data_IF_801747484743
#
_entry.id   IF_801747484743
#
_cell.length_a   1.000
_cell.length_b   1.000
_cell.length_c   1.000
_cell.angle_alpha   90.00
_cell.angle_beta   90.00
_cell.angle_gamma   90.00
#
_symmetry.space_group_name_H-M   'P 1'
#
loop_
_entity.id
_entity.type
_entity.pdbx_description
1 polymer ?
#
# COMPACT_ATOMS: atom_id res chain seq x y z
N UNK A 1 14.37 21.95 15.19
CA UNK A 1 14.19 20.31 15.54
C UNK A 1 14.94 20.10 16.93
N UNK A 2 16.35 19.87 17.14
CA UNK A 2 16.69 19.49 18.50
C UNK A 2 16.36 20.60 19.37
N UNK A 3 15.95 21.45 19.47
CA UNK A 3 15.77 22.16 20.65
C UNK A 3 14.00 21.75 21.28
N UNK A 4 13.75 21.73 20.28
CA UNK A 4 11.74 21.75 20.60
C UNK A 4 11.71 20.02 20.52
N UNK A 5 12.30 18.99 20.11
CA UNK A 5 12.36 17.85 20.71
C UNK A 5 12.96 18.01 22.32
N UNK A 6 14.00 18.23 22.44
CA UNK A 6 14.06 18.21 23.99
C UNK A 6 13.03 19.02 25.11
N UNK A 7 12.63 19.92 24.38
CA UNK A 7 11.60 21.08 25.05
C UNK A 7 10.45 19.91 25.43
N UNK A 8 10.23 19.13 24.26
CA UNK A 8 8.57 18.18 24.45
C UNK A 8 8.99 17.07 25.76
N UNK A 9 10.28 16.24 25.25
CA UNK A 9 10.91 15.37 26.16
C UNK A 9 11.17 15.76 27.48
N UNK A 10 11.39 17.11 27.51
CA UNK A 10 11.08 17.17 29.31
C UNK A 10 10.05 17.83 29.61
N UNK A 11 9.01 17.80 29.18
CA UNK A 11 7.32 18.29 29.44
C UNK A 11 7.12 17.10 29.73
N UNK A 12 7.09 15.94 28.76
CA UNK A 12 6.37 15.13 28.73
C UNK A 12 7.95 13.74 28.58
N UNK A 13 8.47 12.36 29.37
CA UNK A 13 9.49 11.67 29.45
C UNK A 13 8.75 10.35 28.46
N UNK A 14 7.03 10.51 28.16
CA UNK A 14 6.57 9.20 27.93
C UNK A 14 6.10 8.93 27.06
N UNK A 15 6.17 10.58 26.26
CA UNK A 15 5.68 10.45 24.73
C UNK A 15 6.30 10.43 23.61
N UNK A 16 6.49 9.66 22.63
CA UNK A 16 6.80 9.85 21.12
C UNK A 16 7.42 11.36 20.52
N UNK A 17 8.27 11.35 20.26
CA UNK A 17 8.97 12.69 19.71
C UNK A 17 8.68 12.48 17.86
N UNK A 18 7.86 13.29 17.09
CA UNK A 18 7.65 13.68 15.81
C UNK A 18 8.06 14.86 15.25
N UNK A 19 9.34 14.44 14.18
CA UNK A 19 9.97 15.36 13.67
C UNK A 19 9.69 15.39 12.46
N UNK A 20 9.27 16.47 12.01
CA UNK A 20 8.52 16.91 10.53
C UNK A 20 10.03 17.26 9.83
N UNK A 21 9.83 17.00 8.61
CA UNK A 21 10.78 17.76 7.52
C UNK A 21 10.41 18.86 6.71
N UNK A 22 11.43 18.94 5.75
CA UNK A 22 11.17 20.40 5.07
C UNK A 22 10.36 20.15 3.75
N UNK A 23 9.86 21.26 2.97
CA UNK A 23 9.13 21.08 1.91
C UNK A 23 7.93 20.71 2.02
N UNK A 24 7.01 21.74 3.17
CA UNK A 24 5.62 20.63 3.48
C UNK A 24 5.69 19.78 3.33
N UNK A 25 6.70 18.96 4.58
CA UNK A 25 7.00 17.63 4.84
C UNK A 25 6.81 16.66 4.14
N UNK A 26 8.04 16.75 2.80
CA UNK A 26 8.13 15.80 1.94
C UNK A 26 9.69 15.55 1.78
N UNK A 27 10.69 15.88 2.79
CA UNK A 27 12.32 15.99 2.43
C UNK A 27 12.26 16.12 3.88
N UNK A 28 13.34 15.16 4.01
CA UNK A 28 14.13 14.55 5.36
C UNK A 28 15.79 14.12 4.81
N UNK A 29 16.13 13.78 3.50
CA UNK A 29 17.38 13.81 3.41
C UNK A 29 18.58 14.90 4.20
N UNK A 30 18.13 15.27 4.51
CA UNK A 30 19.16 16.43 5.27
C UNK A 30 19.69 15.68 6.69
N UNK A 31 19.27 14.80 7.20
CA UNK A 31 19.07 14.01 8.10
C UNK A 31 20.62 13.18 7.71
N UNK A 32 20.25 12.43 6.59
CA UNK A 32 21.92 11.71 6.53
C UNK A 32 22.74 12.96 6.91
N UNK A 33 23.39 13.71 5.96
CA UNK A 33 24.32 14.87 6.16
C UNK A 33 24.46 15.05 7.59
N UNK A 34 23.56 15.54 7.97
CA UNK A 34 22.81 16.38 9.83
C UNK A 34 22.29 15.54 10.61
N UNK A 35 22.63 14.29 11.19
CA UNK A 35 21.90 13.99 12.09
C UNK A 35 21.30 14.37 13.41
N UNK A 36 20.14 14.38 14.20
CA UNK A 36 19.66 14.69 15.28
C UNK A 36 20.44 14.37 16.32
N UNK A 37 21.02 15.38 17.16
CA UNK A 37 21.55 14.97 18.30
C UNK A 37 20.67 15.40 19.24
N UNK A 38 20.45 14.56 20.25
CA UNK A 38 18.82 14.08 21.18
C UNK A 38 19.97 13.43 22.50
N UNK A 39 19.47 13.90 23.58
CA UNK A 39 19.59 13.36 24.95
C UNK A 39 19.11 12.20 25.44
N UNK A 40 18.07 12.42 24.76
CA UNK A 40 16.95 10.71 24.73
C UNK A 40 17.22 9.73 23.57
N UNK A 41 16.87 8.82 23.49
CA UNK A 41 16.93 7.85 22.19
C UNK A 41 15.50 6.70 22.48
N UNK A 42 15.25 6.10 21.38
CA UNK A 42 14.36 4.85 21.41
C UNK A 42 12.66 5.47 21.89
N UNK A 43 12.68 6.89 21.46
CA UNK A 43 11.29 7.73 21.14
C UNK A 43 10.61 8.69 20.14
N UNK A 44 12.14 8.56 19.06
CA UNK A 44 11.81 9.86 18.03
C UNK A 44 11.51 8.77 16.62
N UNK A 45 10.33 9.45 15.96
CA UNK A 45 9.57 9.22 14.66
C UNK A 45 9.95 10.20 14.15
N UNK A 46 10.19 9.75 13.03
CA UNK A 46 10.36 11.00 11.71
C UNK A 46 8.76 10.91 10.70
N UNK A 47 8.12 11.91 10.36
CA UNK A 47 6.94 12.33 9.65
C UNK A 47 7.28 12.65 8.40
N UNK A 48 6.71 12.45 7.16
CA UNK A 48 6.27 13.13 6.17
C UNK A 48 4.81 13.24 5.40
N UNK A 49 4.41 13.99 5.10
CA UNK A 49 3.31 13.99 3.96
C UNK A 49 3.65 13.69 2.28
N UNK A 50 2.35 13.40 1.95
CA UNK A 50 2.35 12.72 0.60
C UNK A 50 1.14 13.03 -0.35
N UNK A 51 0.87 13.53 -0.99
CA UNK A 51 0.00 13.81 -2.27
C UNK A 51 -0.38 13.60 -3.55
N UNK A 52 -1.39 13.40 -4.30
CA UNK A 52 -1.56 13.42 -5.40
C UNK A 52 -0.76 14.45 -5.89
N UNK A 53 -1.16 15.92 -5.88
CA UNK A 53 -0.40 17.13 -6.39
C UNK A 53 0.86 17.23 -5.67
N UNK A 54 1.35 15.90 -5.15
CA UNK A 54 2.84 16.66 -4.81
C UNK A 54 3.77 16.23 -5.51
N UNK A 55 3.30 15.79 -6.84
CA UNK A 55 4.47 15.87 -8.16
C UNK A 55 3.66 16.21 -9.16
N UNK A 56 2.79 17.08 -9.14
CA UNK A 56 2.30 17.94 -9.78
C UNK A 56 1.41 17.35 -10.35
N UNK A 57 0.96 17.69 -11.58
CA UNK A 57 0.18 16.73 -12.83
C UNK A 57 0.72 15.68 -13.23
N UNK A 58 1.87 14.60 -13.00
CA UNK A 58 2.73 13.97 -13.57
C UNK A 58 2.00 12.74 -13.90
N UNK A 59 0.60 12.17 -12.81
CA UNK A 59 0.09 10.90 -12.73
C UNK A 59 -1.00 11.23 -14.51
N UNK A 60 -1.21 12.74 -14.18
CA UNK A 60 -2.15 12.43 -15.62
C UNK A 60 -1.44 12.31 -16.96
N UNK A 61 -0.24 13.28 -16.97
CA UNK A 61 0.41 13.99 -18.40
C UNK A 61 1.62 12.30 -18.70
N UNK A 62 2.18 11.42 -17.46
CA UNK A 62 2.64 10.28 -17.47
C UNK A 62 2.20 9.52 -17.71
N UNK A 63 3.06 8.28 -18.29
CA UNK A 63 2.94 6.89 -18.15
C UNK A 63 2.92 6.04 -16.59
N UNK A 64 1.46 5.73 -16.00
CA UNK A 64 1.77 5.64 -14.12
C UNK A 64 2.61 4.39 -13.94
N UNK A 65 3.22 3.45 -14.68
CA UNK A 65 4.52 2.87 -14.06
C UNK A 65 5.41 3.81 -14.08
N UNK A 66 6.03 4.23 -15.26
CA UNK A 66 7.33 5.50 -15.27
C UNK A 66 7.39 6.42 -13.92
N UNK A 67 5.87 7.35 -13.78
CA UNK A 67 5.72 7.78 -12.80
C UNK A 67 5.92 7.29 -11.79
N UNK A 68 4.96 6.16 -11.03
CA UNK A 68 5.59 5.00 -10.20
C UNK A 68 7.04 5.20 -9.21
N UNK A 69 7.57 4.81 -10.66
CA UNK A 69 9.08 4.00 -10.86
C UNK A 69 9.50 5.66 -10.24
N UNK A 70 9.72 6.58 -11.20
CA UNK A 70 10.04 8.11 -10.62
C UNK A 70 9.67 8.46 -9.01
N UNK A 71 8.41 8.68 -8.34
CA UNK A 71 7.76 8.84 -7.26
C UNK A 71 8.43 7.95 -5.95
N UNK A 72 8.10 6.77 -6.04
CA UNK A 72 8.72 5.84 -5.25
C UNK A 72 9.94 5.84 -4.83
N UNK A 73 10.79 6.08 -5.85
CA UNK A 73 12.58 6.39 -6.08
C UNK A 73 12.86 7.64 -5.28
N UNK A 74 12.23 8.36 -5.83
CA UNK A 74 12.44 9.55 -4.44
C UNK A 74 11.99 9.86 -3.77
N UNK A 75 10.36 8.90 -2.92
CA UNK A 75 10.44 8.94 -1.66
C UNK A 75 11.11 8.47 -0.45
N UNK A 76 11.92 7.10 -0.94
CA UNK A 76 13.01 5.95 -0.83
C UNK A 76 14.41 6.70 -0.38
N UNK A 77 14.42 8.22 -1.57
CA UNK A 77 15.82 8.82 -1.68
C UNK A 77 15.64 10.14 -0.55
N UNK A 78 14.31 10.53 -0.32
CA UNK A 78 14.03 11.45 1.14
C UNK A 78 13.31 11.26 1.94
N UNK A 79 12.83 10.23 2.29
CA UNK A 79 12.63 9.63 3.47
C UNK A 79 12.47 8.29 3.58
N UNK A 80 12.29 7.52 2.97
CA UNK A 80 12.19 5.89 3.08
C UNK A 80 13.38 5.12 3.43
N UNK A 81 14.48 5.75 3.35
CA UNK A 81 16.19 5.28 3.95
C UNK A 81 15.85 5.62 5.29
N UNK A 82 15.59 6.08 6.03
CA UNK A 82 15.26 6.19 7.26
C UNK A 82 14.38 4.84 7.82
N UNK A 83 13.61 4.61 7.69
CA UNK A 83 13.31 2.88 7.98
C UNK A 83 14.64 1.85 7.40
N UNK A 84 15.24 1.86 6.46
CA UNK A 84 16.42 0.68 6.06
C UNK A 84 17.16 1.02 7.08
N UNK A 85 17.35 2.25 7.82
CA UNK A 85 17.81 2.47 8.83
C UNK A 85 17.87 1.87 10.30
N UNK A 86 16.63 1.83 10.54
CA UNK A 86 15.83 0.76 11.71
C UNK A 86 15.18 2.30 11.93
N UNK A 87 14.93 3.59 11.61
CA UNK A 87 14.31 4.80 12.38
C UNK A 87 12.86 4.19 11.90
N UNK A 88 11.64 4.62 12.75
CA UNK A 88 10.35 4.57 12.32
C UNK A 88 10.10 5.58 11.44
N UNK A 89 9.30 5.90 10.60
CA UNK A 89 8.63 6.69 9.49
C UNK A 89 7.33 6.69 9.82
N UNK A 90 6.70 7.78 9.65
CA UNK A 90 5.11 7.99 9.67
C UNK A 90 4.30 8.54 8.63
N UNK A 91 3.78 8.30 8.22
CA UNK A 91 2.77 9.05 6.78
C UNK A 91 2.18 9.77 7.77
N UNK A 92 2.55 10.92 8.13
CA UNK A 92 1.21 12.09 9.11
C UNK A 92 0.86 12.94 8.17
N UNK A 93 0.38 12.96 6.82
CA UNK A 93 -0.79 13.07 6.06
C UNK A 93 -0.47 12.04 4.29
N UNK A 94 -1.70 11.80 4.12
CA UNK A 94 -2.20 12.16 2.77
C UNK A 94 -3.44 11.62 2.19
N UNK A 95 -3.45 11.98 1.07
CA UNK A 95 -4.92 12.27 0.63
C UNK A 95 -5.16 12.55 -0.72
N UNK A 96 -6.37 12.68 -1.28
CA UNK A 96 -6.75 13.02 -2.58
C UNK A 96 -8.31 13.27 -2.74
N UNK A 97 -8.95 13.62 -3.99
CA UNK A 97 -10.22 14.02 -3.90
C UNK A 97 -10.49 11.95 -4.21
N UNK A 98 -11.58 11.93 -3.65
CA UNK A 98 -12.37 10.60 -3.22
C UNK A 98 -13.64 10.39 -3.98
N UNK A 99 -14.08 11.91 -4.54
CA UNK A 99 -15.22 11.05 -5.33
C UNK A 99 -14.96 10.44 -7.07
N UNK A 100 -13.33 10.14 -6.95
CA UNK A 100 -12.98 9.12 -7.98
C UNK A 100 -13.03 9.83 -9.01
N UNK A 101 -13.84 11.41 -9.16
CA UNK A 101 -12.89 11.79 -11.23
C UNK A 101 -11.99 12.59 -10.94
N UNK A 102 -10.94 12.66 -10.12
CA UNK A 102 -9.66 13.59 -10.37
C UNK A 102 -8.87 11.91 -10.64
N UNK A 103 -8.51 11.88 -11.92
CA UNK A 103 -7.44 11.18 -12.77
C UNK A 103 -5.95 11.36 -11.77
N UNK A 104 -5.64 11.98 -11.47
CA UNK A 104 -4.21 12.31 -10.69
C UNK A 104 -3.89 11.44 -9.36
N UNK A 105 -4.84 11.71 -8.82
CA UNK A 105 -5.52 11.22 -6.95
C UNK A 105 -5.50 9.63 -7.19
N UNK A 106 -6.71 9.28 -8.60
CA UNK A 106 -6.86 8.10 -8.62
C UNK A 106 -5.53 7.43 -8.64
N UNK A 107 -4.36 7.84 -10.01
CA UNK A 107 -3.61 6.57 -10.36
C UNK A 107 -2.61 7.04 -9.10
N UNK A 108 -2.14 7.96 -8.61
CA UNK A 108 -1.42 8.31 -7.28
C UNK A 108 -1.80 7.10 -6.23
N UNK A 109 -2.76 6.92 -5.47
CA UNK A 109 -3.50 6.06 -5.06
C UNK A 109 -2.73 4.36 -4.95
N UNK A 110 -3.32 4.39 -6.39
CA UNK A 110 -3.11 3.03 -6.95
C UNK A 110 -1.05 2.33 -6.69
N UNK A 111 -0.13 3.25 -6.96
CA UNK A 111 1.07 3.23 -6.38
C UNK A 111 1.44 3.83 -5.01
N UNK A 112 0.67 4.80 -4.29
CA UNK A 112 1.41 5.36 -3.22
C UNK A 112 1.18 4.08 -2.11
N UNK A 113 -0.37 3.89 -2.19
CA UNK A 113 -0.91 2.43 -1.22
C UNK A 113 0.28 1.14 -1.63
N UNK A 114 0.40 0.46 -2.71
CA UNK A 114 1.09 -0.11 -2.40
C UNK A 114 2.73 0.41 -2.07
N UNK A 115 3.25 1.02 -2.46
CA UNK A 115 4.54 1.66 -0.86
C UNK A 115 4.42 1.44 -0.11
N UNK A 116 3.45 2.31 0.43
CA UNK A 116 2.59 1.90 1.89
C UNK A 116 2.95 0.80 2.64
N UNK A 117 2.10 -0.76 1.75
CA UNK A 117 2.12 -1.59 1.79
C UNK A 117 3.74 -2.36 1.80
N UNK A 118 4.37 -1.91 0.88
CA UNK A 118 5.66 -2.33 0.68
C UNK A 118 6.61 -2.10 1.85
N UNK A 119 6.76 -0.74 2.32
CA UNK A 119 7.55 -0.13 3.42
C UNK A 119 6.90 -0.69 4.86
N UNK A 120 5.55 -1.16 4.76
CA UNK A 120 4.87 -1.30 6.40
C UNK A 120 4.71 -0.07 7.28
N UNK A 121 4.53 1.20 7.02
CA UNK A 121 4.57 2.52 7.59
C UNK A 121 3.27 2.76 8.13
N UNK A 122 3.01 3.10 9.09
CA UNK A 122 1.75 3.80 10.10
C UNK A 122 1.67 4.79 9.04
N UNK A 123 0.52 5.28 9.51
CA UNK A 123 0.04 6.44 8.27
C UNK A 123 -1.42 7.35 9.40
N UNK A 124 -1.54 8.47 8.74
CA UNK A 124 -3.33 8.78 8.77
C UNK A 124 -3.23 9.77 7.97
N UNK A 125 -5.17 9.47 7.26
CA UNK A 125 -5.33 9.68 6.15
C UNK A 125 -6.10 11.61 6.22
N UNK A 126 -5.36 12.32 5.47
CA UNK A 126 -6.27 13.65 5.59
C UNK A 126 -7.33 13.45 4.63
N UNK A 127 -8.52 13.30 4.71
CA UNK A 127 -8.95 13.32 6.82
C UNK A 127 -10.55 12.79 7.10
N UNK A 128 -10.66 12.41 7.92
CA UNK A 128 -12.10 12.10 8.69
C UNK A 128 -13.45 12.94 8.02
N UNK A 129 -13.24 13.96 7.43
CA UNK A 129 -14.40 15.15 7.92
C UNK A 129 -14.98 14.91 6.43
N UNK A 130 -16.41 15.49 6.38
CA UNK A 130 -17.04 15.49 5.16
C UNK A 130 -17.08 16.99 4.77
N UNK A 131 -17.55 18.14 5.36
CA UNK A 131 -17.27 19.57 5.10
C UNK A 131 -16.86 20.28 7.01
N UNK A 132 -16.72 21.60 6.14
CA UNK A 132 -16.08 22.37 7.52
C UNK A 132 -17.13 23.41 7.58
N UNK A 133 -17.19 23.89 9.08
CA UNK A 133 -17.70 24.19 9.60
C UNK A 133 -17.79 25.82 8.98
N UNK A 134 -16.61 26.42 8.61
CA UNK A 134 -15.91 27.66 7.77
C UNK A 134 -14.64 27.48 7.42
N UNK A 135 -14.50 27.43 5.58
CA UNK A 135 -13.28 27.49 5.27
C UNK A 135 -12.98 28.44 4.08
N UNK A 136 -12.23 29.30 4.08
CA UNK A 136 -12.01 30.25 2.69
C UNK A 136 -13.28 31.47 2.28
N UNK A 137 -14.09 31.11 3.61
CA UNK A 137 -14.94 32.47 3.35
C UNK A 137 -16.60 31.37 3.01
N UNK A 138 -16.28 30.87 3.04
CA UNK A 138 -17.83 29.03 2.85
C UNK A 138 -18.07 28.66 3.99
N UNK A 139 -19.32 28.79 4.65
CA UNK A 139 -19.73 28.33 5.53
C UNK A 139 -20.28 27.02 5.04
N UNK A 140 -20.03 25.58 5.80
CA UNK A 140 -20.48 24.27 5.01
C UNK A 140 -19.84 23.74 4.13
N UNK A 141 -18.25 24.18 3.63
CA UNK A 141 -17.40 24.09 2.44
C UNK A 141 -17.24 22.32 2.36
N UNK A 142 -17.31 21.54 1.62
CA UNK A 142 -17.42 20.57 0.97
C UNK A 142 -15.66 19.85 0.97
N UNK A 143 -15.63 18.95 2.20
CA UNK A 143 -14.30 18.39 1.55
C UNK A 143 -13.96 17.27 1.25
N UNK A 144 -13.62 17.07 -0.48
CA UNK A 144 -13.72 15.87 -1.09
C UNK A 144 -12.34 15.12 -1.12
N UNK A 145 -11.33 15.45 0.05
CA UNK A 145 -10.47 14.30 0.43
C UNK A 145 -11.18 13.93 1.34
N UNK A 146 -12.35 14.65 2.43
CA UNK A 146 -12.70 13.76 3.37
C UNK A 146 -13.21 12.48 2.93
N UNK A 147 -13.33 11.12 4.03
CA UNK A 147 -13.86 10.02 4.01
C UNK A 147 -14.90 10.14 4.11
N UNK A 148 -15.75 10.85 4.85
CA UNK A 148 -17.24 11.04 4.50
C UNK A 148 -17.97 11.75 3.88
N UNK A 149 -18.96 12.11 3.81
CA UNK A 149 -19.66 12.98 2.60
C UNK A 149 -20.27 13.94 3.82
N UNK A 150 -20.66 15.20 2.82
CA UNK A 150 -20.71 16.62 3.18
C UNK A 150 -21.88 16.58 4.46
N UNK A 151 -22.27 15.38 4.41
CA UNK A 151 -23.44 15.94 6.24
C UNK A 151 -23.15 14.67 7.07
N UNK A 152 -21.59 14.12 6.56
CA UNK A 152 -21.39 13.07 7.40
C UNK A 152 -22.06 11.53 8.16
N UNK A 153 -22.98 11.69 6.95
CA UNK A 153 -24.04 10.33 7.35
C UNK A 153 -23.51 9.19 6.57
N UNK A 154 -22.13 8.97 5.25
CA UNK A 154 -22.00 7.95 4.93
C UNK A 154 -20.58 7.99 4.56
N UNK A 155 -20.00 6.73 4.30
CA UNK A 155 -18.42 6.88 3.97
C UNK A 155 -18.26 7.31 2.00
N UNK A 156 -17.32 8.59 2.03
CA UNK A 156 -17.32 8.85 0.43
C UNK A 156 -17.06 8.01 -0.78
N UNK A 157 -16.39 7.07 -0.27
CA UNK A 157 -15.99 6.04 -0.83
C UNK A 157 -15.57 4.93 -0.21
N UNK A 158 -16.30 3.80 -0.93
CA UNK A 158 -16.53 2.73 0.32
C UNK A 158 -15.33 1.66 -0.11
N UNK A 159 -14.56 1.85 -2.02
CA UNK A 159 -13.65 0.86 -2.30
C UNK A 159 -12.24 2.03 -1.76
N UNK A 160 -12.27 3.08 -1.42
CA UNK A 160 -10.62 4.05 -1.09
C UNK A 160 -10.61 3.17 0.67
N UNK A 161 -11.94 3.10 1.33
CA UNK A 161 -11.93 2.73 2.85
C UNK A 161 -11.71 1.46 2.81
N UNK A 162 -11.84 0.57 1.94
CA UNK A 162 -11.22 -1.18 2.04
C UNK A 162 -9.88 -1.19 1.42
N UNK A 163 -9.24 -0.54 0.54
CA UNK A 163 -7.83 -0.21 0.23
C UNK A 163 -7.26 0.33 1.38
N UNK A 164 -7.26 0.85 2.31
CA UNK A 164 -6.55 1.35 3.34
C UNK A 164 -7.00 0.57 4.56
N UNK A 165 -7.75 0.20 4.91
CA UNK A 165 -8.34 -0.81 5.69
C UNK A 165 -7.46 -2.38 5.59
N UNK A 166 -6.82 -2.24 4.53
CA UNK A 166 -6.04 -3.85 4.74
C UNK A 166 -4.69 -3.34 5.06
N UNK A 167 -4.45 -1.89 5.02
CA UNK A 167 -2.71 -1.16 5.05
C UNK A 167 -2.98 -0.60 7.15
N UNK A 168 -4.08 -0.87 7.96
CA UNK A 168 -4.54 -0.83 9.01
C UNK A 168 -3.68 -1.84 9.61
N UNK A 169 -3.17 -2.97 9.54
CA UNK A 169 -2.30 -3.77 10.35
C UNK A 169 -1.22 -4.11 9.84
N UNK A 170 -0.24 -4.18 10.80
CA UNK A 170 1.70 -4.47 10.55
C UNK A 170 1.32 -5.86 9.36
N UNK A 171 2.22 -5.85 8.76
CA UNK A 171 2.65 -7.00 7.85
C UNK A 171 3.73 -7.32 8.17
N UNK A 172 4.76 -6.82 8.93
CA UNK A 172 5.85 -6.99 9.71
C UNK A 172 6.48 -6.10 11.13
N UNK A 173 7.05 -6.79 11.34
CA UNK A 173 7.77 -6.21 13.05
C UNK A 173 7.65 -7.04 14.08
N UNK A 174 7.88 -7.07 15.56
CA UNK A 174 7.98 -7.71 16.65
C UNK A 174 6.65 -8.66 16.66
N UNK A 175 7.08 -10.39 16.74
CA UNK A 175 5.76 -11.12 17.09
C UNK A 175 5.13 -11.33 15.77
N UNK A 176 5.94 -10.91 14.60
CA UNK A 176 5.34 -11.52 13.02
C UNK A 176 6.04 -11.91 12.11
N UNK A 177 7.58 -11.61 12.10
CA UNK A 177 8.93 -12.10 11.52
C UNK A 177 9.36 -12.86 12.48
N UNK A 178 9.27 -13.04 13.96
CA UNK A 178 10.38 -13.66 14.29
C UNK A 178 10.29 -15.24 14.00
N UNK A 179 10.09 -15.96 12.92
CA UNK A 179 10.14 -17.20 12.38
C UNK A 179 9.98 -17.65 11.17
N UNK A 180 9.22 -17.47 10.20
CA UNK A 180 8.96 -18.58 8.61
C UNK A 180 8.35 -16.76 8.18
N UNK A 181 9.13 -16.11 7.51
CA UNK A 181 8.98 -15.03 7.14
C UNK A 181 8.86 -15.33 5.43
N UNK A 182 7.40 -14.97 4.82
CA UNK A 182 7.19 -14.98 3.29
C UNK A 182 6.47 -13.52 3.03
N UNK A 183 6.26 -13.82 1.82
CA UNK A 183 5.39 -12.42 1.07
C UNK A 183 4.11 -12.45 1.11
N UNK A 184 3.30 -11.37 1.38
CA UNK A 184 1.98 -11.16 0.67
C UNK A 184 1.45 -10.93 -0.78
N UNK A 185 1.22 -11.50 -2.01
CA UNK A 185 1.15 -10.95 -3.31
C UNK A 185 -0.43 -10.10 -3.12
N UNK A 186 -0.10 -8.57 -2.48
CA UNK A 186 -0.85 -7.43 -2.19
C UNK A 186 -1.18 -6.72 -3.99
N UNK A 187 -2.38 -6.56 -3.78
CA UNK A 187 -3.36 -5.80 -5.19
C UNK A 187 -3.97 -4.81 -4.35
N UNK A 188 -3.00 -3.07 -5.15
CA UNK A 188 -3.16 -2.12 -4.54
C UNK A 188 -4.43 -1.48 -4.81
N UNK A 189 -5.16 -1.89 -6.08
CA UNK A 189 -6.55 -0.90 -6.73
C UNK A 189 -7.01 -1.89 -5.58
N UNK A 190 -7.47 -2.82 -5.25
CA UNK A 190 -8.52 -3.56 -4.07
C UNK A 190 -8.06 -3.61 -2.63
N UNK A 191 -6.95 -3.66 -2.47
CA UNK A 191 -6.70 -3.90 -1.24
C UNK A 191 -6.57 -5.25 -0.62
N UNK A 192 -6.75 -6.05 -1.53
CA UNK A 192 -6.68 -7.14 -1.05
C UNK A 192 -5.30 -7.75 -1.37
N UNK A 193 -5.16 -9.37 -1.11
CA UNK A 193 -4.20 -10.42 -1.26
C UNK A 193 -4.44 -11.65 -2.18
N UNK A 194 -3.76 -12.16 -3.32
CA UNK A 194 -3.80 -13.18 -3.96
C UNK A 194 -3.98 -14.64 -2.77
N UNK A 195 -4.98 -15.35 -2.56
CA UNK A 195 -5.23 -17.00 -1.72
C UNK A 195 -6.03 -17.92 -2.91
N UNK A 196 -5.35 -18.59 -2.04
CA UNK A 196 -5.56 -19.94 -2.71
C UNK A 196 -7.05 -20.96 -2.36
N UNK A 197 -8.04 -20.69 -3.27
CA UNK A 197 -9.23 -21.64 -2.66
C UNK A 197 -9.53 -22.90 -3.09
N UNK A 198 -8.96 -24.43 -2.42
CA UNK A 198 -9.79 -25.83 -2.59
C UNK A 198 -9.78 -25.87 -4.48
N UNK A 199 -9.18 -26.66 -5.17
CA UNK A 199 -7.70 -27.50 -5.49
C UNK A 199 -6.74 -26.20 -6.18
N UNK A 200 -6.75 -25.22 -7.09
CA UNK A 200 -6.38 -24.82 -7.95
C UNK A 200 -6.96 -23.31 -8.64
N UNK A 201 -7.76 -22.50 -7.58
CA UNK A 201 -8.22 -21.60 -8.11
C UNK A 201 -7.87 -20.55 -6.90
N UNK A 202 -7.29 -19.56 -7.58
CA UNK A 202 -6.58 -18.17 -7.28
C UNK A 202 -7.26 -17.06 -7.29
N UNK A 203 -8.12 -16.33 -6.06
CA UNK A 203 -8.63 -15.25 -6.10
C UNK A 203 -7.98 -14.15 -5.16
N UNK A 204 -8.74 -12.72 -5.49
CA UNK A 204 -8.08 -11.88 -4.01
C UNK A 204 -9.12 -12.06 -3.02
N UNK A 205 -8.64 -12.22 -2.30
CA UNK A 205 -9.58 -12.37 -0.44
C UNK A 205 -8.45 -11.50 1.06
N UNK A 206 -9.34 -11.08 1.62
CA UNK A 206 -8.32 -10.46 2.95
C UNK A 206 -6.87 -10.70 3.27
N UNK A 207 -6.30 -9.94 2.90
CA UNK A 207 -4.39 -10.07 3.70
C UNK A 207 -4.48 -11.24 4.74
N UNK A 208 -5.12 -10.90 5.71
CA UNK A 208 -5.12 -11.61 7.30
C UNK A 208 -5.39 -13.31 6.85
N UNK A 209 -6.05 -13.46 5.73
CA UNK A 209 -6.36 -15.02 5.46
C UNK A 209 -5.67 -15.88 4.36
N UNK A 210 -4.31 -14.50 3.72
CA UNK A 210 -3.75 -14.81 2.53
C UNK A 210 -2.70 -16.11 2.61
N UNK A 211 -2.46 -16.89 1.62
CA UNK A 211 -1.21 -18.07 1.89
C UNK A 211 0.20 -17.03 2.05
N UNK A 212 1.27 -17.24 2.69
CA UNK A 212 2.38 -17.14 2.46
C UNK A 212 3.08 -17.27 1.13
N UNK A 213 3.63 -16.65 0.73
CA UNK A 213 4.45 -17.05 -0.56
C UNK A 213 6.05 -16.87 -0.89
N UNK A 214 6.44 -17.24 -1.75
CA UNK A 214 8.16 -17.19 -1.56
C UNK A 214 8.19 -16.99 -3.36
N UNK A 215 8.64 -15.67 -3.37
CA UNK A 215 9.57 -15.34 -4.54
C UNK A 215 10.52 -15.86 -4.65
N UNK A 216 11.40 -16.85 -5.09
CA UNK A 216 12.43 -17.25 -5.55
C UNK A 216 13.61 -16.22 -6.41
N UNK A 217 14.78 -16.70 -6.26
CA UNK A 217 15.85 -16.40 -7.57
C UNK A 217 15.20 -16.90 -8.87
N UNK A 218 14.74 -18.20 -9.00
CA UNK A 218 14.19 -18.55 -10.47
C UNK A 218 12.89 -17.78 -10.98
N UNK A 219 12.51 -16.63 -9.97
CA UNK A 219 11.70 -15.93 -10.63
C UNK A 219 10.36 -16.39 -10.38
N UNK A 220 10.16 -17.30 -9.30
CA UNK A 220 8.75 -18.37 -9.42
C UNK A 220 8.17 -17.96 -7.73
N UNK A 221 6.52 -18.11 -8.09
CA UNK A 221 5.75 -17.40 -7.23
C UNK A 221 5.21 -19.02 -6.29
N UNK A 222 6.20 -18.92 -5.01
CA UNK A 222 5.82 -20.37 -4.40
C UNK A 222 4.68 -20.08 -3.37
N UNK A 223 3.89 -21.28 -3.25
CA UNK A 223 2.90 -21.21 -1.86
C UNK A 223 3.83 -21.49 -0.76
N UNK A 224 3.83 -20.88 -0.05
CA UNK A 224 4.80 -21.31 1.09
C UNK A 224 5.05 -22.46 2.01
N UNK A 225 5.52 -23.16 2.54
CA UNK A 225 5.52 -24.52 2.96
C UNK A 225 4.73 -25.74 1.71
N UNK A 226 5.22 -25.58 1.04
CA UNK A 226 4.45 -26.54 -0.33
C UNK A 226 5.40 -26.59 -1.89
N UNK A 227 5.29 -27.13 -2.46
CA UNK A 227 5.85 -27.52 -3.56
C UNK A 227 4.85 -26.86 -5.14
N UNK A 228 3.90 -26.06 -5.00
CA UNK A 228 2.98 -25.25 -5.53
C UNK A 228 3.26 -24.16 -5.89
N UNK A 229 3.25 -24.03 -7.42
CA UNK A 229 3.53 -22.25 -7.95
C UNK A 229 2.79 -21.83 -8.91
N UNK A 230 2.56 -20.50 -8.88
CA UNK A 230 1.33 -19.91 -9.56
C UNK A 230 1.97 -19.87 -11.01
N UNK A 231 0.96 -20.27 -11.87
CA UNK A 231 1.29 -20.90 -13.44
C UNK A 231 0.49 -20.23 -14.42
N UNK A 232 0.91 -20.05 -15.35
CA UNK A 232 0.17 -19.18 -16.89
C UNK A 232 -0.47 -20.17 -17.30
N UNK A 233 -1.51 -20.76 -18.24
CA UNK A 233 -1.77 -21.12 -19.16
C UNK A 233 -2.20 -20.90 -20.08
N UNK A 234 -2.78 -19.74 -20.70
CA UNK A 234 -3.19 -19.25 -22.00
C UNK A 234 -3.57 -17.87 -21.20
N UNK A 235 -3.51 -16.67 -22.46
CA UNK A 235 -4.43 -15.32 -22.51
C UNK A 235 -5.91 -15.39 -22.31
N UNK A 236 -6.48 -14.95 -21.18
CA UNK A 236 -7.63 -14.69 -21.00
C UNK A 236 -8.37 -15.95 -20.47
N UNK A 237 -7.53 -16.74 -19.74
CA UNK A 237 -7.70 -17.85 -18.49
C UNK A 237 -7.33 -17.60 -17.25
N UNK A 238 -7.84 -18.25 -15.82
CA UNK A 238 -7.56 -18.57 -14.56
C UNK A 238 -6.01 -18.52 -14.71
N UNK A 239 -5.05 -17.81 -13.80
CA UNK A 239 -3.95 -18.30 -12.97
C UNK A 239 -4.10 -19.39 -12.43
N UNK A 240 -3.50 -20.20 -12.18
CA UNK A 240 -4.11 -21.90 -11.45
C UNK A 240 -2.40 -22.12 -10.68
N UNK A 241 -2.68 -23.00 -9.66
CA UNK A 241 -1.10 -23.57 -9.19
C UNK A 241 -1.00 -24.70 -10.06
N UNK A 242 0.37 -24.76 -9.72
CA UNK A 242 0.91 -26.33 -10.47
C UNK A 242 2.07 -26.74 -9.46
N UNK A 243 2.42 -27.84 -9.83
CA UNK A 243 3.75 -28.54 -8.86
C UNK A 243 4.81 -28.91 -10.06
N UNK A 244 4.55 -28.41 -10.91
CA UNK A 244 5.74 -28.15 -11.94
C UNK A 244 6.19 -26.68 -12.38
N UNK A 245 7.15 -26.52 -12.00
CA UNK A 245 7.84 -24.99 -11.53
C UNK A 245 8.82 -24.73 -12.29
N UNK A 246 8.99 -25.11 -12.86
CA UNK A 246 10.53 -25.28 -13.57
C UNK A 246 10.11 -24.70 -14.95
N UNK A 247 8.81 -24.61 -15.60
CA UNK A 247 8.41 -24.44 -16.83
C UNK A 247 8.70 -22.56 -16.97
N UNK A 248 8.49 -22.44 -17.99
CA UNK A 248 8.60 -21.28 -18.74
C UNK A 248 7.61 -19.99 -18.14
N UNK A 249 6.25 -20.66 -18.30
CA UNK A 249 5.07 -20.29 -17.64
C UNK A 249 4.57 -20.68 -15.99
N UNK A 250 5.52 -20.91 -15.70
CA UNK A 250 5.72 -20.62 -14.20
C UNK A 250 6.86 -19.50 -13.66
N UNK A 251 6.89 -19.09 -14.66
CA UNK A 251 8.04 -18.38 -13.95
C UNK A 251 7.26 -16.62 -14.35
N UNK A 252 7.42 -15.65 -13.25
CA UNK A 252 7.01 -14.71 -13.19
C UNK A 252 7.91 -13.45 -12.83
N UNK A 253 8.04 -12.55 -13.80
CA UNK A 253 9.02 -11.25 -14.27
C UNK A 253 8.81 -9.90 -13.72
N UNK A 254 9.16 -9.16 -13.20
CA UNK A 254 8.52 -7.68 -12.80
C UNK A 254 9.02 -6.87 -13.86
N UNK A 255 7.77 -7.18 -14.92
CA UNK A 255 8.16 -6.26 -16.48
C UNK A 255 8.97 -4.78 -16.24
N UNK A 256 7.80 -3.87 -15.33
CA UNK A 256 7.57 -2.95 -15.80
C UNK A 256 8.34 -1.77 -15.02
N UNK A 257 8.24 -0.40 -15.43
CA UNK A 257 9.06 0.52 -14.63
C UNK A 257 8.79 0.45 -12.59
N UNK A 258 7.69 0.52 -12.53
CA UNK A 258 6.98 0.41 -11.37
C UNK A 258 7.34 -1.14 -10.84
N UNK A 259 7.73 -1.96 -11.52
CA UNK A 259 7.97 -3.37 -11.02
C UNK A 259 6.70 -3.92 -10.46
N UNK A 260 5.30 -3.53 -10.44
CA UNK A 260 4.62 -4.31 -9.98
C UNK A 260 3.87 -5.28 -11.37
N UNK A 261 3.83 -5.06 -12.80
CA UNK A 261 3.56 -6.00 -13.21
C UNK A 261 3.83 -7.58 -13.24
N UNK A 262 3.87 -8.67 -12.74
CA UNK A 262 4.32 -10.04 -12.58
C UNK A 262 3.46 -10.72 -14.01
N UNK A 263 4.72 -10.85 -15.41
CA UNK A 263 4.60 -11.36 -16.56
C UNK A 263 5.55 -12.77 -16.67
N UNK A 264 4.62 -13.46 -17.35
CA UNK A 264 5.09 -14.98 -17.51
C UNK A 264 5.14 -15.41 -19.03
N UNK A 265 5.79 -16.06 -19.69
CA UNK A 265 5.89 -16.13 -20.90
C UNK A 265 4.73 -17.90 -21.11
N UNK A 266 4.24 -17.58 -22.52
CA UNK A 266 3.12 -19.02 -22.74
C UNK A 266 4.10 -19.80 -23.64
N UNK A 267 3.36 -20.93 -24.23
CA UNK A 267 4.28 -21.79 -24.94
C UNK A 267 3.96 -21.57 -26.00
N UNK A 268 3.52 -20.76 -27.03
CA UNK A 268 3.76 -19.86 -27.83
C UNK A 268 4.43 -18.80 -28.05
N UNK A 269 5.14 -18.18 -26.84
CA UNK A 269 5.97 -17.33 -26.63
C UNK A 269 5.44 -16.25 -26.71
N UNK A 270 4.24 -15.82 -26.30
CA UNK A 270 4.03 -14.83 -26.15
C UNK A 270 3.63 -14.30 -24.67
N UNK A 271 3.69 -13.24 -24.17
CA UNK A 271 3.71 -12.80 -22.72
C UNK A 271 2.35 -11.99 -22.47
N UNK A 272 2.11 -12.92 -21.00
CA UNK A 272 0.96 -12.44 -20.29
C UNK A 272 1.26 -11.77 -18.96
N UNK A 273 0.25 -10.79 -18.60
CA UNK A 273 0.40 -10.52 -17.32
C UNK A 273 -0.43 -10.94 -16.10
N UNK A 274 -0.46 -11.20 -15.06
CA UNK A 274 -1.57 -11.47 -13.80
C UNK A 274 -2.28 -10.28 -13.73
N UNK A 275 -3.03 -10.22 -13.67
CA UNK A 275 -4.80 -9.41 -14.02
C UNK A 275 -5.87 -10.02 -12.98
N UNK A 276 -6.45 -9.23 -12.82
CA UNK A 276 -7.91 -9.61 -11.64
C UNK A 276 -9.21 -9.01 -12.86
N UNK A 277 -10.17 -10.04 -12.76
CA UNK A 277 -11.33 -9.79 -13.44
C UNK A 277 -12.49 -9.35 -12.05
N UNK A 278 -13.33 -8.73 -12.25
CA UNK A 278 -14.55 -8.24 -11.75
C UNK A 278 -14.90 -9.04 -10.72
N UNK A 279 -14.60 -10.06 -10.63
CA UNK A 279 -15.04 -11.30 -9.54
C UNK A 279 -13.89 -11.67 -8.85
N UNK A 280 -13.13 -10.66 -8.65
CA UNK A 280 -11.31 -11.07 -8.02
C UNK A 280 -10.90 -12.53 -7.83
N UNK A 281 -11.01 -13.00 -9.33
CA UNK A 281 -10.33 -14.25 -9.72
C UNK A 281 -8.58 -13.61 -10.75
N UNK A 282 -8.05 -14.56 -9.95
CA UNK A 282 -6.88 -14.05 -10.91
C UNK A 282 -6.60 -14.76 -12.09
N UNK A 283 -6.51 -14.00 -13.37
CA UNK A 283 -6.62 -14.30 -14.92
C UNK A 283 -5.31 -14.07 -15.46
N UNK A 284 -4.46 -14.22 -16.41
CA UNK A 284 -3.74 -13.82 -17.06
C UNK A 284 -4.30 -13.36 -18.13
N UNK A 285 -4.00 -11.90 -18.68
CA UNK A 285 -4.33 -11.05 -19.78
C UNK A 285 -2.82 -10.52 -20.48
N UNK A 286 -2.80 -9.68 -21.74
CA UNK A 286 -2.08 -9.13 -22.51
C UNK A 286 -1.16 -8.04 -21.59
N UNK A 287 -0.23 -8.31 -21.45
CA UNK A 287 0.37 -6.94 -20.25
C UNK A 287 -0.05 -5.47 -20.97
N UNK A 288 -0.58 -5.09 -19.97
CA UNK A 288 -0.73 -3.59 -20.50
C UNK A 288 -0.23 -2.12 -19.99
N UNK A 289 -0.21 -0.91 -20.64
CA UNK A 289 0.15 0.25 -20.28
C UNK A 289 2.04 0.50 -19.76
N UNK A 290 3.03 -0.99 -20.50
CA UNK A 290 4.14 -0.78 -19.80
C UNK A 290 5.07 0.24 -20.36
N UNK A 291 4.81 1.14 -20.69
CA UNK A 291 5.81 2.33 -21.20
C UNK A 291 5.18 3.20 -22.15
N UNK A 292 5.53 4.45 -22.15
CA UNK A 292 4.47 5.77 -23.05
C UNK A 292 3.19 5.93 -22.78
N UNK A 293 2.66 5.36 -22.92
CA UNK A 293 1.39 5.40 -23.27
C UNK A 293 0.42 6.05 -21.57
N UNK A 294 0.18 7.42 -21.57
CA UNK A 294 -0.34 7.80 -20.51
C UNK A 294 -1.77 7.88 -20.21
N UNK A 295 -2.65 7.63 -21.61
CA UNK A 295 -4.13 6.99 -21.20
C UNK A 295 -4.35 5.77 -20.67
N UNK A 296 -3.28 4.89 -20.95
CA UNK A 296 -3.91 3.16 -20.19
C UNK A 296 -3.74 3.07 -18.92
N UNK A 297 -4.50 2.46 -18.35
CA UNK A 297 -4.48 2.35 -16.81
C UNK A 297 -4.38 0.88 -16.30
N UNK A 298 -3.03 0.56 -15.74
CA UNK A 298 -2.23 -1.00 -15.58
C UNK A 298 -2.98 -1.36 -14.46
N UNK A 299 -3.80 -0.63 -13.62
CA UNK A 299 -4.26 -0.97 -11.92
C UNK A 299 -4.54 -2.31 -11.36
N UNK A 300 -5.35 -2.77 -12.65
CA UNK A 300 -5.68 -4.05 -12.40
C UNK A 300 -4.72 -5.76 -12.24
N UNK A 301 -3.44 -5.19 -13.04
CA UNK A 301 -2.36 -5.87 -13.23
C UNK A 301 -1.42 -5.08 -12.40
N UNK A 302 -1.46 -4.40 -11.74
CA UNK A 302 -0.43 -4.32 -10.23
C UNK A 302 -0.75 -5.06 -8.85
N UNK A 303 0.46 -6.01 -8.78
CA UNK A 303 1.23 -6.80 -7.72
C UNK A 303 1.89 -6.53 -7.36
N UNK A 304 1.73 -6.21 -5.82
CA UNK A 304 2.74 -5.85 -5.03
C UNK A 304 3.31 -7.28 -3.91
N UNK A 305 4.31 -7.31 -3.81
CA UNK A 305 5.46 -8.78 -2.95
C UNK A 305 5.69 -7.64 -1.83
N UNK A 306 4.85 -8.24 -1.02
CA UNK A 306 4.74 -7.77 0.68
C UNK A 306 5.36 -8.67 1.34
N UNK A 307 6.88 -8.46 2.47
CA UNK A 307 7.20 -8.81 3.37
C UNK A 307 6.64 -9.29 4.61
N UNK A 308 6.24 -10.49 5.06
CA UNK A 308 5.36 -10.49 6.36
C UNK A 308 5.54 -12.16 6.89
N UNK A 309 4.84 -12.44 7.75
CA UNK A 309 5.17 -13.39 8.69
C UNK A 309 4.16 -14.03 9.74
N UNK A 310 4.23 -15.08 10.50
CA UNK A 310 2.99 -15.34 11.18
C UNK A 310 3.26 -14.65 12.12
N UNK A 311 1.73 -14.22 12.38
CA UNK A 311 1.62 -13.72 13.97
C UNK A 311 1.86 -14.46 15.08
N UNK A 312 2.47 -14.56 16.10
CA UNK A 312 2.80 -15.05 17.21
C UNK A 312 0.74 -14.87 17.74
N UNK A 313 0.29 -16.40 18.76
CA UNK A 313 -1.07 -16.36 18.94
C UNK A 313 -1.34 -15.67 20.85
N UNK A 314 0.39 -14.93 20.77
CA UNK A 314 0.89 -14.71 22.50
C UNK A 314 0.60 -13.09 22.81
N UNK A 315 0.53 -12.21 21.26
CA UNK A 315 -0.03 -10.85 21.84
C UNK A 315 -1.60 -10.54 21.57
N UNK A 316 -1.83 -10.40 23.08
CA UNK A 316 -3.29 -9.64 23.10
C UNK A 316 -3.80 -8.79 21.81
N UNK A 317 -4.04 -9.32 21.18
CA UNK A 317 -4.47 -9.20 19.75
C UNK A 317 -5.26 -7.64 19.69
N UNK A 318 -4.59 -6.90 18.74
CA UNK A 318 -5.57 -5.35 18.26
C UNK A 318 -6.79 -6.10 17.59
N UNK A 319 -6.74 -7.18 17.05
CA UNK A 319 -8.28 -8.02 17.10
C UNK A 319 -8.97 -8.38 18.08
N UNK A 320 -8.72 -8.09 19.29
CA UNK A 320 -10.07 -7.59 20.22
C UNK A 320 -10.67 -6.40 20.02
N UNK A 321 -9.96 -5.71 19.47
CA UNK A 321 -10.38 -4.45 19.43
C UNK A 321 -11.61 -4.23 18.35
N UNK A 322 -11.29 -5.02 16.99
CA UNK A 322 -11.91 -4.96 15.77
C UNK A 322 -12.93 -6.24 15.55
N UNK A 323 -12.72 -6.94 16.42
CA UNK A 323 -13.85 -8.18 16.66
C UNK A 323 -15.39 -7.44 17.50
N UNK A 324 -15.33 -6.14 17.88
CA UNK A 324 -16.07 -5.99 18.13
C UNK A 324 -17.50 -5.71 17.01
N UNK A 325 -18.46 -6.11 16.41
CA UNK A 325 -19.21 -5.55 15.64
C UNK A 325 -20.29 -4.31 15.95
N UNK A 326 -20.17 -3.36 17.13
CA UNK A 326 -20.07 -2.09 17.19
C UNK A 326 -19.62 -0.96 16.38
N UNK A 327 -18.50 -1.41 15.48
CA UNK A 327 -17.74 -0.71 14.99
C UNK A 327 -18.57 -0.36 13.43
N UNK A 328 -19.77 -1.08 13.39
CA UNK A 328 -20.96 -0.46 12.08
C UNK A 328 -21.29 0.73 12.47
N UNK A 329 -21.13 1.46 12.09
CA UNK A 329 -21.54 3.10 11.80
C UNK A 329 -23.47 2.60 12.32
N UNK A 330 -23.66 2.85 13.98
CA UNK A 330 -24.98 3.11 14.26
C UNK A 330 -24.96 4.70 13.65
N UNK A 331 -26.04 5.02 12.51
CA UNK A 331 -26.33 6.50 12.29
C UNK A 331 -26.93 7.38 13.54
N UNK A 332 -26.30 7.98 14.41
CA UNK A 332 -26.19 8.80 15.50
C UNK A 332 -27.68 9.40 15.04
N UNK A 333 -29.18 8.80 15.72
CA UNK A 333 -30.24 9.00 15.84
C UNK A 333 -30.46 10.44 16.48
N UNK A 334 -31.36 10.98 15.63
CA UNK A 334 -31.21 12.66 16.12
C UNK A 334 -31.80 12.25 17.37
N UNK A 335 -31.08 13.57 18.46
CA UNK A 335 -31.22 13.97 19.51
C UNK A 335 -32.04 15.13 19.33
#
# INVERSE_FOLDING_TARGET
MVKGAEAVHAANPDVLVILSGLNFDTELSFIRDRPVSLTFNGKLVFEVHRYGFTDGGAWVDGNPNEVCEKVTANIKKTSGFLVDQGWPLFVSEFGGDLRGTNVNDNRYFNCFLALLAELDLDWAHWTLVGSYYFREGVIGMEEFYGLLTWDWTQVRSTSFLNRIQALQLPFRGPGIIQGFSYQLIFHPLTGLCIISSMPDKLMLGPCSVSNGWKYTSQKTLLVDGTNFCIRAKKEREFATLSTTCSDPNSKWEMISDSKLHLSSKLGDGSNVCLDVDDNNNIVTNACKCLSKDKTCDPASQWFKLVDSGKRSTTSTSTFSMFNSAEILWKALGLI
#
